data_IF_405290861241
#
_entry.id   IF_405290861241
#
_cell.length_a   1.000
_cell.length_b   1.000
_cell.length_c   1.000
_cell.angle_alpha   90.00
_cell.angle_beta   90.00
_cell.angle_gamma   90.00
#
_symmetry.space_group_name_H-M   'P 1'
#
loop_
_entity.id
_entity.type
_entity.pdbx_description
1 polymer ?
#
# COMPACT_ATOMS: atom_id res chain seq x y z
N UNK A 1 27.04 11.62 13.72
CA UNK A 1 26.20 10.92 13.61
C UNK A 1 26.46 9.52 12.81
N UNK A 2 26.53 8.58 13.05
CA UNK A 2 26.48 7.51 12.10
C UNK A 2 25.03 7.15 11.31
N UNK A 3 26.16 8.04 9.76
CA UNK A 3 25.05 7.53 9.00
C UNK A 3 24.74 5.82 8.44
N UNK A 4 22.88 6.01 8.17
CA UNK A 4 22.43 4.75 7.93
C UNK A 4 23.20 4.49 7.03
N UNK A 5 23.61 3.23 6.32
CA UNK A 5 24.07 2.79 5.20
C UNK A 5 22.77 2.01 4.00
N UNK A 6 23.07 2.55 3.37
CA UNK A 6 22.24 2.27 2.17
C UNK A 6 21.47 0.34 2.38
N UNK A 7 20.87 -0.01 1.80
CA UNK A 7 20.49 -1.74 1.87
C UNK A 7 19.58 -2.25 1.03
N UNK A 8 19.72 -3.49 0.38
CA UNK A 8 19.23 -4.20 -0.49
C UNK A 8 18.70 -5.19 -0.20
N UNK A 9 17.97 -5.72 -0.60
CA UNK A 9 17.52 -7.03 -0.35
C UNK A 9 18.70 -8.07 -0.21
N UNK A 10 18.57 -9.05 0.57
CA UNK A 10 19.35 -10.84 0.64
C UNK A 10 19.63 -11.34 -0.08
N UNK A 11 18.01 -11.81 -0.58
CA UNK A 11 18.07 -12.82 -1.99
C UNK A 11 16.90 -12.34 -2.73
N UNK A 12 16.13 -13.17 -3.71
CA UNK A 12 15.40 -12.79 -4.61
C UNK A 12 14.34 -14.05 -4.18
N UNK A 13 12.56 -13.14 -4.24
CA UNK A 13 11.88 -13.72 -3.77
C UNK A 13 10.87 -13.78 -4.75
N UNK A 14 10.52 -14.91 -5.15
CA UNK A 14 9.39 -14.76 -6.04
C UNK A 14 7.70 -14.96 -5.11
N UNK A 15 7.01 -14.14 -6.23
CA UNK A 15 5.30 -14.03 -6.01
C UNK A 15 4.22 -14.25 -7.12
N UNK A 16 3.29 -15.12 -6.93
CA UNK A 16 2.26 -15.57 -7.80
C UNK A 16 0.73 -14.80 -7.28
N UNK A 17 0.10 -14.67 -8.46
CA UNK A 17 -1.20 -14.09 -7.35
C UNK A 17 -2.18 -13.26 -8.53
N UNK A 18 -3.20 -12.85 -8.26
CA UNK A 18 -4.11 -12.10 -9.24
C UNK A 18 -4.03 -10.72 -8.65
N UNK A 19 -3.87 -10.04 -9.71
CA UNK A 19 -4.04 -8.49 -9.14
C UNK A 19 -5.44 -8.23 -8.96
N UNK A 20 -5.32 -7.29 -7.88
CA UNK A 20 -6.80 -6.98 -7.03
C UNK A 20 -8.09 -6.40 -8.08
N UNK A 21 -7.71 -5.32 -9.23
CA UNK A 21 -8.48 -4.88 -9.90
C UNK A 21 -8.23 -5.60 -11.13
N UNK A 22 -7.76 -5.81 -11.95
CA UNK A 22 -7.83 -6.70 -13.10
C UNK A 22 -8.07 -8.48 -13.05
N UNK A 23 -7.97 -8.83 -12.07
CA UNK A 23 -8.15 -10.73 -11.81
C UNK A 23 -7.16 -11.40 -12.66
N UNK A 24 -6.31 -10.56 -13.42
CA UNK A 24 -5.07 -10.99 -14.28
C UNK A 24 -3.71 -11.50 -13.24
N UNK A 25 -3.80 -12.79 -13.41
CA UNK A 25 -2.29 -13.65 -12.52
C UNK A 25 -0.77 -12.54 -13.21
N UNK A 26 -0.37 -12.42 -11.96
CA UNK A 26 1.17 -12.24 -12.17
C UNK A 26 1.76 -12.83 -11.66
N UNK A 27 3.41 -13.13 -12.27
CA UNK A 27 4.58 -13.25 -11.78
C UNK A 27 5.15 -12.11 -11.10
N UNK A 28 5.95 -12.36 -10.10
CA UNK A 28 6.39 -10.85 -9.96
C UNK A 28 7.87 -11.26 -8.84
N UNK A 29 8.81 -10.95 -9.51
CA UNK A 29 10.31 -11.05 -8.36
C UNK A 29 10.81 -9.89 -8.03
N UNK A 30 10.85 -10.06 -6.59
CA UNK A 30 11.79 -8.98 -6.08
C UNK A 30 13.64 -9.20 -6.12
N UNK A 31 14.08 -8.41 -6.47
CA UNK A 31 15.50 -8.55 -6.58
C UNK A 31 16.68 -7.99 -5.78
N UNK A 32 17.74 -8.26 -5.57
CA UNK A 32 18.73 -7.01 -4.90
C UNK A 32 18.45 -5.97 -6.05
N UNK A 33 19.07 -4.92 -5.81
CA UNK A 33 19.48 -3.76 -6.72
C UNK A 33 20.95 -3.00 -6.18
N UNK A 34 21.34 -2.70 -7.30
CA UNK A 34 23.22 -1.80 -6.78
C UNK A 34 22.57 -0.15 -6.07
N UNK A 35 23.28 0.12 -5.39
CA UNK A 35 23.38 1.45 -4.57
C UNK A 35 22.69 2.70 -5.77
N UNK A 36 21.95 3.51 -5.02
CA UNK A 36 21.13 4.55 -5.68
C UNK A 36 20.32 3.92 -6.99
N UNK A 37 19.93 3.38 -6.80
CA UNK A 37 19.05 2.73 -7.89
C UNK A 37 17.74 3.28 -7.41
N UNK A 38 17.18 3.12 -6.33
CA UNK A 38 15.98 3.32 -5.58
C UNK A 38 15.34 2.12 -5.86
N UNK A 39 13.52 1.89 -5.74
CA UNK A 39 12.72 1.01 -6.47
C UNK A 39 12.32 1.31 -7.65
N UNK A 40 12.74 0.15 -8.49
CA UNK A 40 12.91 0.19 -10.14
C UNK A 40 11.93 -1.19 -10.73
N UNK A 41 10.97 -0.99 -10.90
CA UNK A 41 9.83 -1.50 -11.35
C UNK A 41 10.38 -2.28 -13.17
N UNK A 42 10.29 -2.86 -13.72
CA UNK A 42 10.35 -4.39 -15.46
C UNK A 42 9.59 -4.82 -15.22
N UNK A 43 8.18 -3.96 -16.47
CA UNK A 43 7.49 -5.26 -17.35
C UNK A 43 8.68 -6.25 -17.92
N UNK A 44 8.76 -7.44 -17.70
CA UNK A 44 9.65 -8.66 -18.54
C UNK A 44 8.73 -8.65 -19.93
N UNK A 45 7.67 -8.49 -19.38
CA UNK A 45 6.56 -8.91 -20.87
C UNK A 45 6.65 -7.93 -21.74
N UNK A 46 7.34 -6.91 -21.54
CA UNK A 46 7.06 -5.87 -22.85
C UNK A 46 8.54 -5.75 -23.34
N UNK A 47 9.43 -6.23 -23.11
CA UNK A 47 10.75 -6.18 -23.50
C UNK A 47 12.02 -5.72 -22.26
N UNK A 48 13.34 -6.12 -22.73
CA UNK A 48 14.37 -5.42 -21.75
C UNK A 48 14.55 -3.69 -21.35
N UNK A 49 13.75 -2.87 -22.23
CA UNK A 49 13.79 -1.48 -21.51
C UNK A 49 12.42 -0.71 -21.19
N UNK A 50 11.73 -2.21 -20.57
CA UNK A 50 10.26 -1.18 -20.07
C UNK A 50 10.61 -1.27 -18.59
N UNK A 51 11.39 -0.54 -18.45
CA UNK A 51 11.36 0.07 -17.07
C UNK A 51 10.72 1.36 -16.40
N UNK A 52 10.05 1.24 -15.14
CA UNK A 52 9.27 2.55 -14.24
C UNK A 52 9.78 2.71 -12.81
N UNK A 53 10.36 4.04 -12.75
CA UNK A 53 10.81 4.39 -11.23
C UNK A 53 9.96 4.30 -10.48
N UNK A 54 9.56 4.29 -9.54
CA UNK A 54 8.94 4.28 -7.95
C UNK A 54 8.93 5.70 -8.09
N UNK A 55 8.45 6.71 -8.36
CA UNK A 55 8.60 8.11 -7.94
C UNK A 55 7.55 8.55 -8.54
N UNK A 56 7.29 9.58 -7.93
CA UNK A 56 5.31 10.22 -7.78
C UNK A 56 5.52 10.99 -9.21
N UNK A 57 6.51 11.30 -9.89
CA UNK A 57 6.52 11.87 -11.51
C UNK A 57 5.56 11.09 -12.12
N UNK A 58 6.24 9.80 -12.11
CA UNK A 58 5.50 8.35 -12.98
C UNK A 58 3.96 8.12 -12.30
N UNK A 59 3.63 8.51 -11.29
CA UNK A 59 2.13 8.34 -11.30
C UNK A 59 1.27 8.82 -12.03
N UNK A 60 0.89 7.76 -12.68
CA UNK A 60 -0.41 7.83 -13.86
C UNK A 60 -1.80 7.78 -13.57
N UNK A 61 -2.15 6.74 -12.85
CA UNK A 61 -3.53 6.63 -12.05
C UNK A 61 -3.10 6.40 -10.15
N UNK A 62 -4.75 7.44 -9.73
CA UNK A 62 -4.69 7.38 -7.95
C UNK A 62 -6.27 6.72 -7.91
N UNK A 63 -6.67 6.07 -8.79
CA UNK A 63 -8.19 5.05 -8.90
C UNK A 63 -8.15 3.94 -8.40
N UNK A 64 -8.40 3.99 -7.05
CA UNK A 64 -8.55 2.64 -6.04
C UNK A 64 -6.98 1.76 -5.47
N UNK A 65 -6.58 2.09 -5.94
CA UNK A 65 -4.86 1.75 -6.15
C UNK A 65 -4.03 2.88 -6.44
N UNK A 66 -2.53 2.35 -6.41
CA UNK A 66 -1.46 3.77 -7.23
C UNK A 66 -0.80 2.91 -8.10
N UNK A 67 -1.04 3.61 -9.64
CA UNK A 67 -0.11 3.64 -10.73
C UNK A 67 1.03 4.02 -10.78
N UNK A 68 2.29 3.48 -11.75
CA UNK A 68 2.93 4.43 -12.08
C UNK A 68 3.32 3.70 -13.63
N UNK A 69 3.78 5.00 -14.37
CA UNK A 69 3.53 4.46 -15.83
C UNK A 69 4.83 5.26 -16.08
N UNK A 70 5.61 4.78 -17.49
CA UNK A 70 6.81 5.23 -18.41
C UNK A 70 6.99 4.79 -19.35
N UNK A 71 6.35 5.59 -20.76
CA UNK A 71 6.38 4.89 -21.89
C UNK A 71 5.50 4.06 -22.06
N UNK A 72 5.46 3.02 -22.51
CA UNK A 72 4.16 1.44 -22.60
C UNK A 72 4.80 0.84 -21.11
N UNK A 73 5.07 0.86 -20.32
CA UNK A 73 5.19 0.04 -19.13
C UNK A 73 4.41 1.06 -17.81
N UNK A 74 3.77 0.29 -17.86
CA UNK A 74 2.87 0.37 -16.64
C UNK A 74 2.70 -0.29 -15.25
N UNK A 75 2.56 -0.28 -14.06
CA UNK A 75 2.47 -1.00 -12.88
C UNK A 75 1.38 -0.91 -11.67
N UNK A 76 0.25 -1.22 -11.27
CA UNK A 76 -0.66 -0.82 -10.55
C UNK A 76 -0.76 -1.41 -9.29
N UNK A 77 -1.50 -0.73 -8.38
CA UNK A 77 -1.48 -1.61 -7.37
C UNK A 77 -0.02 -1.63 -6.33
N UNK A 78 0.86 -0.91 -6.68
CA UNK A 78 2.09 -0.85 -5.87
C UNK A 78 2.36 -0.17 -4.56
N UNK A 79 0.90 0.22 -3.96
CA UNK A 79 1.35 1.01 -2.49
C UNK A 79 1.58 -0.24 -1.37
N UNK A 80 1.44 -1.68 -1.30
CA UNK A 80 1.64 -2.25 -0.27
C UNK A 80 3.19 -3.38 -0.07
N UNK A 81 3.43 -3.32 -2.03
CA UNK A 81 4.77 -3.44 -1.69
C UNK A 81 5.62 -2.32 -1.49
N UNK A 82 5.31 -0.99 -1.77
CA UNK A 82 6.43 0.07 -1.57
C UNK A 82 6.03 0.07 -0.37
N UNK A 83 5.10 -0.08 0.45
CA UNK A 83 5.24 0.10 1.67
C UNK A 83 6.00 -1.29 2.50
N UNK A 84 5.43 -1.95 2.18
CA UNK A 84 6.68 -3.49 2.92
C UNK A 84 8.02 -3.29 2.36
N UNK A 85 9.03 -2.51 1.36
CA UNK A 85 9.84 -1.97 1.39
C UNK A 85 10.64 -0.99 2.31
N UNK A 86 9.52 0.24 2.43
CA UNK A 86 9.89 1.11 3.34
C UNK A 86 9.69 0.40 4.73
N UNK A 87 8.90 -0.22 5.03
CA UNK A 87 8.54 -0.58 6.11
C UNK A 87 9.88 -1.65 6.73
N UNK A 88 10.61 -2.35 6.10
CA UNK A 88 11.41 -3.23 6.12
C UNK A 88 12.98 -2.49 6.01
N UNK A 89 13.06 -1.20 5.64
CA UNK A 89 13.90 -0.53 5.44
C UNK A 89 15.24 -0.99 3.99
N UNK A 90 14.25 -0.92 2.83
CA UNK A 90 14.93 -1.61 2.11
C UNK A 90 15.46 -0.34 0.87
N UNK A 91 16.30 -0.07 0.61
CA UNK A 91 16.53 1.31 -0.10
C UNK A 91 16.42 1.01 -1.99
N UNK A 92 17.05 0.24 -2.23
CA UNK A 92 17.42 -0.10 -3.56
C UNK A 92 16.91 -1.62 -3.94
N UNK A 93 15.83 -1.83 -4.65
CA UNK A 93 15.22 -3.43 -5.24
C UNK A 93 14.84 -3.02 -6.87
N UNK A 94 15.04 -4.32 -7.28
CA UNK A 94 14.70 -4.17 -8.69
C UNK A 94 13.01 -5.26 -8.67
N UNK A 95 11.80 -4.49 -9.24
CA UNK A 95 10.49 -5.49 -9.32
C UNK A 95 10.58 -5.94 -10.61
N UNK A 96 11.25 -7.42 -11.22
CA UNK A 96 10.18 -7.84 -12.14
C UNK A 96 8.93 -8.14 -12.24
N UNK A 97 8.23 -7.67 -13.04
CA UNK A 97 7.02 -8.80 -13.22
C UNK A 97 6.31 -8.81 -14.76
N UNK A 98 5.55 -9.97 -15.23
CA UNK A 98 4.98 -9.70 -15.78
C UNK A 98 3.71 -9.71 -16.75
N UNK A 99 3.17 -8.94 -15.83
CA UNK A 99 1.72 -8.43 -15.73
C UNK A 99 1.62 -6.63 -15.52
N UNK A 100 0.58 -6.40 -15.34
CA UNK A 100 -0.17 -4.98 -15.34
C UNK A 100 -0.22 -4.38 -13.74
N UNK A 101 -0.27 -5.63 -12.89
CA UNK A 101 -0.42 -5.24 -11.52
C UNK A 101 -0.37 -6.48 -10.57
N UNK A 102 0.73 -5.63 -9.74
CA UNK A 102 1.25 -6.44 -8.92
C UNK A 102 0.21 -6.85 -7.68
N UNK A 103 0.09 -8.62 -8.00
CA UNK A 103 -0.54 -9.68 -6.95
C UNK A 103 -0.35 -9.56 -5.63
N UNK A 104 -2.79 -9.52 -5.61
CA UNK A 104 -2.95 -8.87 -4.15
C UNK A 104 -3.12 -9.38 -2.96
N UNK A 105 -2.50 -10.91 -2.95
CA UNK A 105 -2.03 -11.60 -2.50
C UNK A 105 -3.20 -11.93 -1.24
N UNK A 106 -2.70 -11.52 0.07
CA UNK A 106 -4.12 -11.51 0.86
C UNK A 106 -4.54 -10.70 1.47
N UNK A 107 -4.16 -9.15 0.40
CA UNK A 107 -4.69 -7.47 0.37
C UNK A 107 -3.64 -6.73 1.73
N UNK A 108 -2.67 -7.51 2.41
CA UNK A 108 -1.75 -6.60 3.03
C UNK A 108 -0.20 -6.90 2.16
N UNK A 109 0.96 -6.41 3.68
CA UNK A 109 1.57 -6.16 2.96
C UNK A 109 2.89 -7.88 3.47
N UNK A 110 2.11 -8.57 3.87
CA UNK A 110 2.69 -9.68 5.23
C UNK A 110 3.65 -10.68 4.28
N UNK A 111 3.53 -11.19 2.90
CA UNK A 111 4.08 -12.09 2.11
C UNK A 111 5.04 -11.68 1.88
N UNK A 112 5.02 -10.21 1.54
CA UNK A 112 6.58 -9.32 0.69
C UNK A 112 7.45 -9.43 2.73
N UNK A 113 6.96 -8.99 3.43
CA UNK A 113 7.46 -8.67 4.92
C UNK A 113 7.91 -10.10 5.89
N UNK A 114 7.32 -10.98 5.53
CA UNK A 114 7.82 -12.07 5.58
C UNK A 114 8.87 -12.61 4.53
N UNK A 115 8.60 -12.85 3.09
CA UNK A 115 10.12 -12.71 2.41
C UNK A 115 11.55 -12.30 3.15
N UNK A 116 11.23 -10.77 2.92
CA UNK A 116 12.35 -10.14 3.25
C UNK A 116 13.10 -10.59 4.83
N UNK A 117 11.95 -10.53 5.59
CA UNK A 117 12.37 -11.12 7.02
C UNK A 117 13.35 -12.50 7.04
N UNK A 118 12.93 -13.01 6.03
CA UNK A 118 13.51 -14.76 6.43
C UNK A 118 15.26 -14.35 6.04
N UNK A 119 15.54 -13.44 5.15
CA UNK A 119 16.86 -13.69 4.84
C UNK A 119 17.72 -12.22 5.05
N UNK A 120 16.41 -11.35 5.63
CA UNK A 120 17.62 -9.94 6.06
C UNK A 120 17.55 -9.71 5.15
N UNK A 121 18.28 -8.04 5.01
CA UNK A 121 18.81 -7.14 3.87
C UNK A 121 20.28 -6.98 3.93
N UNK A 122 20.73 -6.77 3.03
CA UNK A 122 22.37 -6.45 2.46
C UNK A 122 22.53 -5.34 2.30
N UNK A 123 23.62 -4.54 3.62
CA UNK A 123 24.06 -3.33 3.60
C UNK A 123 25.00 -3.26 2.66
N UNK A 124 25.03 -1.76 2.36
CA UNK A 124 25.75 -1.27 1.07
C UNK A 124 26.63 -0.21 1.28
N UNK A 125 27.59 0.10 1.12
CA UNK A 125 28.60 1.24 0.90
C UNK A 125 28.34 2.94 0.89
N UNK A 126 27.24 3.12 0.09
CA UNK A 126 26.70 3.89 -0.11
C UNK A 126 25.73 4.64 1.40
N UNK A 127 25.73 6.27 1.57
CA UNK A 127 25.00 6.48 2.41
C UNK A 127 23.39 6.52 2.37
N UNK A 128 22.71 6.57 3.34
CA UNK A 128 21.22 6.36 2.75
C UNK A 128 20.56 7.69 2.99
N UNK A 129 19.85 8.08 2.19
CA UNK A 129 19.74 9.09 1.18
C UNK A 129 18.35 9.19 1.65
N UNK A 130 18.42 10.44 2.93
CA UNK A 130 16.92 10.90 3.91
C UNK A 130 16.60 11.98 2.68
N UNK A 131 14.71 12.01 2.55
CA UNK A 131 14.13 13.18 2.03
C UNK A 131 13.84 14.04 3.26
N UNK A 132 13.92 15.46 2.91
CA UNK A 132 14.31 16.53 3.79
C UNK A 132 13.26 17.40 3.71
N UNK A 133 12.39 18.52 4.14
CA UNK A 133 12.11 19.39 3.94
C UNK A 133 12.17 20.83 4.55
N UNK A 134 12.18 21.69 3.97
CA UNK A 134 12.83 22.98 5.08
C UNK A 134 11.80 23.67 5.22
N UNK A 135 10.39 23.39 5.37
CA UNK A 135 9.30 24.07 5.82
C UNK A 135 8.05 22.84 5.66
N UNK A 136 7.01 23.54 6.72
CA UNK A 136 5.93 22.52 6.30
C UNK A 136 5.18 22.38 5.16
N UNK A 137 4.47 21.49 4.70
CA UNK A 137 3.66 21.37 3.65
C UNK A 137 2.73 20.99 4.11
N UNK A 138 1.21 21.34 3.30
CA UNK A 138 -0.14 21.00 3.79
C UNK A 138 -0.54 20.68 2.19
N UNK A 139 -0.74 19.42 1.81
CA UNK A 139 -1.86 19.10 0.85
C UNK A 139 -3.24 19.21 1.50
N UNK A 140 -4.37 19.52 0.65
CA UNK A 140 -5.18 19.50 1.17
C UNK A 140 -6.31 19.51 -0.28
N UNK A 141 -7.52 18.30 0.04
CA UNK A 141 -8.83 18.38 -0.54
C UNK A 141 -10.10 18.96 0.13
N UNK A 142 -10.42 20.36 -0.62
CA UNK A 142 -11.44 20.60 0.32
C UNK A 142 -12.80 20.31 -0.21
N UNK A 143 -13.33 19.45 -1.28
CA UNK A 143 -14.21 18.71 -1.38
C UNK A 143 -14.75 17.72 -0.04
N UNK A 144 -13.54 16.77 0.16
CA UNK A 144 -13.25 15.55 1.22
C UNK A 144 -13.04 16.06 2.45
N UNK A 145 -12.46 17.09 2.17
CA UNK A 145 -11.82 17.46 4.04
C UNK A 145 -10.31 16.80 4.07
N UNK A 146 -10.19 15.92 3.42
CA UNK A 146 -8.95 14.97 3.43
C UNK A 146 -7.59 16.25 3.48
N UNK A 147 -7.17 15.70 4.32
CA UNK A 147 -5.12 16.53 4.49
C UNK A 147 -4.10 15.62 4.73
N UNK A 148 -3.27 15.83 4.20
CA UNK A 148 -1.76 15.34 4.27
C UNK A 148 -0.95 16.45 4.93
N UNK A 149 -0.39 16.52 6.34
CA UNK A 149 0.45 17.61 6.67
C UNK A 149 1.74 17.32 6.80
N UNK A 150 2.99 17.71 6.39
CA UNK A 150 4.12 17.07 6.42
C UNK A 150 4.77 18.23 7.05
N UNK A 151 6.05 18.09 8.08
CA UNK A 151 6.25 18.87 9.02
C UNK A 151 7.66 18.57 9.43
N UNK A 152 8.64 19.38 9.21
CA UNK A 152 10.45 18.90 9.97
C UNK A 152 10.69 18.30 10.58
N UNK A 153 11.41 17.43 11.31
CA UNK A 153 11.78 16.66 12.09
C UNK A 153 12.89 15.60 12.10
N UNK A 154 13.59 15.27 13.04
CA UNK A 154 14.65 14.85 13.37
C UNK A 154 14.68 13.47 12.84
N UNK A 155 13.34 12.67 13.10
CA UNK A 155 13.51 11.34 13.09
C UNK A 155 11.81 11.18 12.52
N UNK A 156 11.87 10.36 11.70
CA UNK A 156 10.23 9.88 10.97
C UNK A 156 9.17 9.43 11.64
N UNK A 157 8.02 9.94 11.59
CA UNK A 157 6.93 9.59 12.38
C UNK A 157 5.54 9.66 11.36
N UNK A 158 4.88 9.08 11.35
CA UNK A 158 3.25 9.32 10.86
C UNK A 158 2.33 9.11 12.27
N UNK A 159 1.19 9.75 11.53
CA UNK A 159 -0.42 9.89 12.65
C UNK A 159 -1.45 10.01 11.59
N UNK A 160 -1.83 9.24 11.49
CA UNK A 160 -3.51 9.49 10.53
C UNK A 160 -4.60 9.12 11.43
N UNK A 161 -5.53 10.00 11.16
CA UNK A 161 -7.15 9.63 11.33
C UNK A 161 -7.85 8.99 10.26
N UNK A 162 -8.69 8.28 10.18
CA UNK A 162 -9.40 7.59 8.91
C UNK A 162 -11.11 7.76 9.95
N UNK A 163 -12.03 8.47 8.92
CA UNK A 163 -13.15 8.60 9.25
C UNK A 163 -14.00 8.55 7.89
N UNK A 164 -15.06 7.55 7.31
CA UNK A 164 -15.75 7.31 6.62
C UNK A 164 -17.47 7.93 6.49
N UNK A 165 -17.73 8.17 8.04
CA UNK A 165 -19.08 8.12 8.34
C UNK A 165 -19.86 6.91 8.67
N UNK A 166 -18.79 5.64 8.80
CA UNK A 166 -19.33 4.49 8.69
C UNK A 166 -19.48 4.24 10.37
N UNK A 167 -20.72 3.78 11.11
CA UNK A 167 -20.86 3.45 12.19
C UNK A 167 -20.09 1.71 12.91
N UNK A 168 -19.94 1.28 11.65
CA UNK A 168 -19.26 0.12 11.84
C UNK A 168 -17.97 -0.22 11.98
N UNK A 169 -17.35 1.43 11.50
CA UNK A 169 -15.94 1.02 11.22
C UNK A 169 -15.45 2.29 12.07
N UNK A 170 -16.82 3.23 12.42
CA UNK A 170 -16.29 4.50 13.36
C UNK A 170 -15.30 5.28 12.74
N UNK A 171 -14.40 5.97 14.03
CA UNK A 171 -13.05 6.99 13.81
C UNK A 171 -12.20 6.05 14.20
N UNK A 172 -10.88 6.19 13.14
CA UNK A 172 -9.99 5.17 13.30
C UNK A 172 -8.71 6.03 13.63
N UNK A 173 -7.70 5.77 14.66
CA UNK A 173 -6.19 6.24 14.05
C UNK A 173 -5.04 5.17 14.35
N UNK A 174 -3.98 5.21 13.86
CA UNK A 174 -3.10 4.43 13.56
C UNK A 174 -1.83 5.50 13.56
N UNK A 175 -0.71 4.59 13.91
CA UNK A 175 0.56 5.20 14.11
C UNK A 175 1.50 4.32 13.81
N UNK A 176 2.55 5.43 13.09
CA UNK A 176 4.20 4.34 12.83
C UNK A 176 5.29 5.45 13.42
N UNK A 177 6.28 4.73 13.46
CA UNK A 177 7.64 5.65 13.63
C UNK A 177 8.39 4.71 14.03
N UNK A 178 9.89 4.92 13.93
CA UNK A 178 11.31 3.89 14.15
C UNK A 178 11.09 3.14 14.97
N UNK A 179 10.32 3.09 16.23
CA UNK A 179 10.02 2.21 16.80
C UNK A 179 9.24 0.98 16.87
N UNK A 180 8.29 1.44 16.30
CA UNK A 180 7.36 0.52 15.34
C UNK A 180 7.80 -0.87 14.69
N UNK A 181 7.15 -1.79 15.33
CA UNK A 181 7.93 -2.92 14.63
C UNK A 181 6.83 -3.76 13.14
N UNK A 182 7.14 -2.73 12.35
CA UNK A 182 6.39 -2.55 10.95
C UNK A 182 5.54 -4.23 10.58
N UNK A 183 6.69 -5.18 10.98
CA UNK A 183 6.28 -6.50 10.36
C UNK A 183 5.01 -7.35 11.08
N UNK A 184 4.81 -6.47 12.04
CA UNK A 184 3.84 -7.34 13.02
C UNK A 184 2.78 -6.34 13.21
N UNK A 185 3.26 -4.94 12.62
CA UNK A 185 2.03 -3.67 13.47
C UNK A 185 1.16 -3.22 12.30
N UNK A 186 2.06 -3.26 11.38
CA UNK A 186 1.30 -2.81 10.27
C UNK A 186 1.52 -3.46 8.67
N UNK A 187 2.38 -3.88 8.41
CA UNK A 187 2.39 -5.20 7.43
C UNK A 187 0.99 -5.98 6.93
N UNK A 188 1.37 -6.79 8.25
CA UNK A 188 -0.25 -7.56 8.05
C UNK A 188 -1.76 -6.59 8.12
N UNK A 189 -1.72 -5.97 8.15
CA UNK A 189 -3.05 -5.07 7.64
C UNK A 189 -3.46 -5.13 6.77
N UNK A 190 -4.77 -5.51 6.66
CA UNK A 190 -5.62 -6.35 4.92
C UNK A 190 -6.59 -4.89 5.39
N UNK A 191 -6.32 -4.80 3.24
CA UNK A 191 -7.43 -3.57 2.97
C UNK A 191 -8.85 -3.98 3.02
N UNK A 192 -9.75 -3.24 2.86
CA UNK A 192 -11.28 -3.68 2.86
C UNK A 192 -12.31 -2.85 1.92
N UNK A 193 -13.32 -3.48 2.08
CA UNK A 193 -14.26 -2.59 0.99
C UNK A 193 -15.80 -2.75 1.92
N UNK A 194 -16.54 -1.50 1.65
CA UNK A 194 -18.13 -1.74 2.18
C UNK A 194 -18.84 -2.91 1.13
N UNK A 195 -20.14 -3.59 1.84
CA UNK A 195 -20.77 -4.53 1.87
C UNK A 195 -21.47 -4.14 0.28
N UNK A 196 -21.74 -2.87 0.60
CA UNK A 196 -22.95 -1.68 -0.77
C UNK A 196 -21.95 -1.40 -2.02
N UNK A 197 -20.82 -1.43 -2.15
CA UNK A 197 -19.99 -0.90 -2.61
C UNK A 197 -20.12 -2.49 -3.83
N UNK A 198 -19.61 -3.80 -3.30
CA UNK A 198 -19.38 -5.14 -3.65
C UNK A 198 -20.28 -4.99 -4.79
N UNK A 199 -21.85 -4.86 -5.40
CA UNK A 199 -22.32 -5.36 -6.27
C UNK A 199 -22.26 -4.57 -7.25
N UNK A 200 -21.82 -3.01 -7.10
CA UNK A 200 -21.36 -2.04 -7.90
C UNK A 200 -20.00 -2.41 -8.45
N UNK A 201 -19.14 -2.49 -7.67
CA UNK A 201 -17.45 -3.33 -8.27
C UNK A 201 -17.96 -4.43 -9.21
N UNK A 202 -18.75 -5.11 -9.10
CA UNK A 202 -18.61 -6.56 -9.81
C UNK A 202 -19.45 -5.99 -11.09
N UNK A 203 -20.58 -5.56 -11.00
CA UNK A 203 -21.00 -4.95 -12.01
C UNK A 203 -20.64 -4.00 -12.77
N UNK A 204 -19.53 -3.18 -12.26
CA UNK A 204 -18.96 -2.42 -13.42
C UNK A 204 -17.61 -3.03 -13.70
N UNK A 205 -17.33 -4.61 -13.51
CA UNK A 205 -15.97 -5.10 -13.97
C UNK A 205 -14.80 -4.46 -13.68
N UNK A 206 -14.90 -4.20 -12.13
CA UNK A 206 -14.13 -3.68 -10.86
C UNK A 206 -13.45 -4.76 -9.93
N UNK A 207 -12.32 -4.32 -9.59
CA UNK A 207 -11.88 -5.75 -8.36
C UNK A 207 -12.17 -7.33 -8.85
N UNK A 208 -12.00 -7.08 -10.32
CA UNK A 208 -11.72 -8.65 -10.48
C UNK A 208 -11.09 -9.66 -9.93
N UNK A 209 -10.17 -9.59 -9.10
CA UNK A 209 -9.48 -10.41 -8.45
C UNK A 209 -9.40 -10.32 -6.75
N UNK A 210 -11.02 -9.67 -6.61
CA UNK A 210 -11.22 -9.56 -5.23
C UNK A 210 -11.78 -10.87 -4.79
N UNK A 211 -11.36 -11.43 -3.58
CA UNK A 211 -11.86 -12.90 -2.78
C UNK A 211 -12.03 -12.49 -1.21
N UNK A 212 -12.71 -13.18 -1.12
CA UNK A 212 -13.02 -13.25 0.33
C UNK A 212 -12.32 -13.69 1.52
N UNK A 213 -10.85 -13.82 0.67
CA UNK A 213 -9.77 -14.35 1.77
C UNK A 213 -8.82 -12.68 1.52
N UNK A 214 -8.32 -12.29 0.77
CA UNK A 214 -7.66 -11.03 0.49
C UNK A 214 -8.48 -9.37 0.82
N UNK A 215 -9.75 -9.43 1.04
CA UNK A 215 -10.36 -7.98 1.63
C UNK A 215 -11.13 -8.13 2.69
N UNK A 216 -11.27 -7.16 3.79
CA UNK A 216 -12.16 -7.05 5.31
C UNK A 216 -13.34 -6.15 4.40
N UNK A 217 -14.74 -7.45 4.86
CA UNK A 217 -15.91 -6.64 4.55
C UNK A 217 -16.49 -6.28 5.82
N UNK A 218 -16.66 -4.43 5.34
CA UNK A 218 -18.12 -4.06 6.18
C UNK A 218 -18.99 -3.62 5.98
N UNK A 219 -20.00 -4.21 7.17
CA UNK A 219 -21.50 -3.90 6.64
C UNK A 219 -22.03 -3.11 7.59
N UNK A 220 -22.62 -2.08 6.68
CA UNK A 220 -22.96 -0.68 7.47
C UNK A 220 -24.42 -0.46 7.72
N UNK A 221 -24.75 -1.15 6.95
CA UNK A 221 -26.39 -1.69 6.35
C UNK A 221 -27.12 -2.58 6.62
N UNK A 222 -28.39 -3.00 6.96
CA UNK A 222 -28.98 -4.19 7.26
C UNK A 222 -28.92 -4.71 5.83
N UNK A 223 -28.63 -6.14 5.88
CA UNK A 223 -28.27 -6.51 3.95
C UNK A 223 -29.33 -7.74 3.95
N UNK A 224 -30.16 -8.19 3.25
CA UNK A 224 -31.13 -8.92 3.03
C UNK A 224 -30.81 -10.42 2.96
N UNK A 225 -30.52 -11.67 3.46
CA UNK A 225 -30.44 -13.06 3.63
C UNK A 225 -30.06 -12.92 1.85
N UNK A 226 -30.62 -12.97 0.93
CA UNK A 226 -30.56 -13.69 -0.30
C UNK A 226 -28.92 -12.66 -0.74
N UNK A 227 -28.79 -11.53 -0.67
CA UNK A 227 -27.44 -10.55 -0.77
C UNK A 227 -26.21 -11.33 -0.03
N UNK A 228 -26.32 -11.96 1.16
CA UNK A 228 -25.40 -12.51 1.74
C UNK A 228 -25.17 -13.92 0.99
N UNK A 229 -26.31 -14.75 0.67
CA UNK A 229 -25.98 -16.09 -0.05
C UNK A 229 -25.34 -15.53 -1.22
N UNK A 230 -25.83 -14.57 -2.11
CA UNK A 230 -25.11 -14.45 -3.54
C UNK A 230 -23.45 -14.48 -3.31
N UNK A 231 -23.09 -13.93 -2.52
CA UNK A 231 -21.61 -13.24 -2.15
C UNK A 231 -21.32 -14.57 -1.72
N UNK A 232 -21.83 -15.59 -0.70
CA UNK A 232 -21.59 -16.92 -0.72
C UNK A 232 -21.32 -17.67 -1.98
N UNK A 233 -22.71 -17.83 -2.74
CA UNK A 233 -22.37 -18.06 -4.12
C UNK A 233 -21.59 -17.33 -4.81
N UNK A 234 -21.16 -16.50 -5.19
CA UNK A 234 -20.01 -15.72 -6.22
C UNK A 234 -19.06 -16.26 -5.50
N UNK A 235 -18.63 -16.36 -4.40
CA UNK A 235 -16.87 -16.76 -3.93
C UNK A 235 -16.62 -18.23 -3.91
N UNK A 236 -18.00 -18.76 -3.92
CA UNK A 236 -17.96 -20.25 -3.48
C UNK A 236 -17.63 -20.67 -1.86
N UNK A 237 -17.84 -19.89 -1.37
CA UNK A 237 -17.91 -20.11 0.21
C UNK A 237 -19.22 -20.21 0.97
N UNK A 238 -18.97 -21.48 1.64
CA UNK A 238 -20.45 -21.66 2.50
C UNK A 238 -20.72 -21.07 3.69
N UNK A 239 -21.43 -20.57 3.83
CA UNK A 239 -21.78 -19.94 5.45
C UNK A 239 -21.50 -19.00 5.93
N UNK A 240 -21.12 -17.85 4.47
CA UNK A 240 -21.04 -16.53 5.06
C UNK A 240 -22.40 -15.72 5.87
N UNK A 241 -21.56 -15.10 6.95
CA UNK A 241 -22.49 -14.50 8.03
C UNK A 241 -22.14 -12.77 7.85
N UNK A 242 -22.55 -12.20 9.05
CA UNK A 242 -22.82 -10.70 9.29
C UNK A 242 -22.29 -11.25 10.52
N UNK A 243 -21.15 -10.77 11.42
CA UNK A 243 -20.99 -10.75 12.60
C UNK A 243 -21.37 -9.32 13.68
N UNK A 244 -22.05 -9.78 14.67
CA UNK A 244 -22.50 -8.49 15.76
C UNK A 244 -21.39 -7.71 16.02
N UNK A 245 -20.36 -6.96 15.33
CA UNK A 245 -19.51 -6.32 15.29
C UNK A 245 -19.66 -5.23 13.56
N UNK A 246 -20.69 -6.23 12.61
CA UNK A 246 -21.27 -5.42 11.17
C UNK A 246 -19.69 -5.68 10.46
N UNK A 247 -18.99 -6.86 10.19
CA UNK A 247 -17.78 -7.44 9.49
C UNK A 247 -18.79 -8.53 9.16
N UNK A 248 -18.26 -9.00 8.08
CA UNK A 248 -18.79 -10.48 7.61
C UNK A 248 -17.55 -11.30 8.10
N UNK A 249 -18.27 -12.57 8.38
CA UNK A 249 -17.00 -13.55 9.08
C UNK A 249 -16.13 -14.24 8.04
N UNK A 250 -15.85 -13.32 6.80
CA UNK A 250 -15.13 -13.66 5.93
C UNK A 250 -13.28 -13.58 6.80
N UNK A 251 -13.06 -13.04 7.40
CA UNK A 251 -12.00 -12.46 8.11
C UNK A 251 -11.96 -12.66 9.26
N UNK A 252 -11.01 -12.75 10.14
CA UNK A 252 -10.93 -12.30 11.55
C UNK A 252 -10.07 -11.11 11.50
N UNK A 253 -10.33 -9.97 12.33
CA UNK A 253 -9.40 -8.76 12.39
C UNK A 253 -8.66 -9.02 13.31
N UNK A 254 -7.21 -9.05 12.76
CA UNK A 254 -6.03 -9.00 13.37
C UNK A 254 -5.91 -7.61 14.42
N UNK A 255 -6.55 -6.29 14.09
CA UNK A 255 -6.78 -5.47 15.19
C UNK A 255 -7.85 -4.58 15.45
N UNK A 256 -8.68 -4.29 16.13
CA UNK A 256 -9.46 -3.99 16.49
C UNK A 256 -9.48 -2.58 15.76
N UNK A 257 -8.17 -1.76 15.08
CA UNK A 257 -8.61 -0.66 13.83
C UNK A 257 -7.16 -1.39 12.93
N UNK A 258 -8.04 -2.10 12.54
CA UNK A 258 -7.35 -2.80 11.13
C UNK A 258 -7.08 -2.03 10.18
N UNK A 259 -8.12 -1.44 9.67
CA UNK A 259 -8.44 -0.63 8.69
C UNK A 259 -7.73 0.40 8.41
N UNK A 260 -8.10 1.66 9.69
CA UNK A 260 -6.93 2.79 9.45
C UNK A 260 -5.60 2.06 9.85
N UNK A 261 -5.00 1.01 10.29
CA UNK A 261 -3.55 0.50 10.06
C UNK A 261 -3.04 0.13 8.82
N UNK A 262 -4.47 0.07 8.03
CA UNK A 262 -4.11 -0.10 6.45
C UNK A 262 -3.97 0.96 5.99
N UNK A 263 -4.99 1.77 5.87
CA UNK A 263 -4.47 3.25 5.19
C UNK A 263 -3.38 3.91 6.00
N UNK A 264 -2.65 3.72 7.17
CA UNK A 264 -1.00 3.97 7.39
C UNK A 264 -0.41 3.49 6.34
N UNK A 265 -0.43 1.79 6.24
CA UNK A 265 0.14 1.23 5.15
C UNK A 265 0.20 1.91 3.95
N UNK A 266 -1.06 2.20 3.33
CA UNK A 266 -1.33 2.69 2.15
C UNK A 266 -0.12 4.48 1.93
N UNK A 267 -0.58 5.02 3.06
CA UNK A 267 0.50 6.55 3.07
C UNK A 267 1.83 6.29 3.20
N UNK A 268 2.12 5.09 4.15
CA UNK A 268 3.77 4.67 3.66
C UNK A 268 4.26 4.16 2.68
N UNK A 269 3.58 3.56 1.64
CA UNK A 269 4.25 2.81 0.36
C UNK A 269 4.01 4.42 -0.64
N UNK A 270 2.62 4.74 -0.24
CA UNK A 270 2.71 5.91 -1.38
C UNK A 270 3.51 7.17 -1.33
N UNK A 271 3.93 7.94 0.30
CA UNK A 271 5.36 8.40 0.55
C UNK A 271 6.25 8.08 -0.03
N UNK A 272 6.72 6.99 0.05
CA UNK A 272 8.10 6.35 -0.78
C UNK A 272 8.21 7.10 -2.30
N UNK A 273 7.35 7.23 -2.95
CA UNK A 273 7.37 7.77 -3.78
C UNK A 273 8.13 9.32 -3.89
N UNK A 274 7.93 9.97 -2.90
CA UNK A 274 9.06 10.81 -3.02
C UNK A 274 11.10 10.29 -3.45
N UNK A 275 10.99 9.30 -3.42
CA UNK A 275 12.22 8.97 -3.64
C UNK A 275 13.28 8.59 -2.89
N UNK A 276 12.52 8.80 -1.42
CA UNK A 276 14.01 8.48 -0.46
C UNK A 276 13.21 8.30 0.80
N UNK A 277 13.65 7.87 1.99
CA UNK A 277 13.41 8.03 3.47
C UNK A 277 13.15 9.56 3.77
N UNK A 278 11.54 9.47 4.11
CA UNK A 278 10.78 10.28 4.72
C UNK A 278 11.75 11.31 5.99
N UNK A 279 12.48 12.23 6.40
CA UNK A 279 12.97 12.38 7.64
C UNK A 279 12.07 13.71 8.14
N UNK A 280 10.78 13.53 8.44
CA UNK A 280 9.67 14.53 8.50
C UNK A 280 8.33 14.00 9.85
N UNK A 281 7.58 14.59 10.23
CA UNK A 281 7.03 14.03 11.00
C UNK A 281 5.21 14.47 10.11
N UNK A 282 4.16 13.26 9.73
CA UNK A 282 3.99 13.39 8.68
C UNK A 282 2.10 13.77 9.72
N UNK A 283 1.42 13.89 9.62
CA UNK A 283 0.24 14.08 10.05
C UNK A 283 -1.40 13.91 8.68
N UNK A 284 -2.24 13.01 8.87
CA UNK A 284 -3.29 12.75 8.32
C UNK A 284 -4.66 12.43 8.30
N UNK A 285 -5.52 13.19 7.33
CA UNK A 285 -7.04 12.69 8.06
C UNK A 285 -7.24 12.45 6.66
N UNK A 286 -8.15 11.15 6.79
CA UNK A 286 -8.86 10.33 5.93
C UNK A 286 -7.61 10.56 4.66
N UNK A 287 -6.32 9.95 4.54
CA UNK A 287 -5.61 9.60 3.82
C UNK A 287 -5.76 8.91 2.69
N UNK A 288 -5.51 8.91 1.26
CA UNK A 288 -5.91 8.17 0.33
C UNK A 288 -5.29 8.40 -1.38
N UNK A 289 -4.84 7.43 -2.60
CA UNK A 289 -3.65 7.47 -2.77
C UNK A 289 -3.49 9.33 -3.64
N UNK A 290 -4.55 9.55 -4.28
CA UNK A 290 -4.85 11.06 -4.70
C UNK A 290 -4.06 11.78 -3.69
N UNK A 291 -4.28 11.65 -2.51
CA UNK A 291 -3.82 12.84 -1.61
C UNK A 291 -2.21 12.43 -1.22
N UNK A 292 -2.09 11.07 -1.06
CA UNK A 292 -0.80 10.71 -0.85
C UNK A 292 0.25 11.45 -1.74
N UNK A 293 -0.10 11.11 -3.29
CA UNK A 293 1.03 11.10 -4.04
C UNK A 293 1.25 12.24 -4.22
N UNK A 294 0.25 13.24 -4.16
CA UNK A 294 0.24 14.86 -4.61
C UNK A 294 0.99 15.10 -3.35
N UNK A 295 1.14 14.66 -1.95
CA UNK A 295 1.96 14.95 -1.15
C UNK A 295 3.59 14.63 -1.55
N UNK A 296 3.74 13.41 -1.93
CA UNK A 296 4.92 12.73 -2.43
C UNK A 296 5.32 13.57 -3.39
N UNK A 297 4.69 14.44 -4.65
CA UNK A 297 5.38 14.81 -5.36
C UNK A 297 5.56 16.33 -4.76
N UNK A 298 4.68 17.32 -4.17
CA UNK A 298 5.04 17.97 -3.44
C UNK A 298 6.54 17.88 -2.80
N UNK A 299 6.59 16.64 -1.82
CA UNK A 299 7.90 16.85 -1.19
C UNK A 299 9.27 16.78 -1.78
N UNK A 300 9.13 16.19 -3.50
CA UNK A 300 9.89 16.10 -4.39
C UNK A 300 10.40 17.40 -5.12
N UNK A 301 9.41 18.59 -5.34
CA UNK A 301 9.18 19.83 -5.92
C UNK A 301 10.08 20.65 -4.94
N UNK A 302 9.73 20.60 -3.62
CA UNK A 302 10.41 21.10 -1.87
C UNK A 302 12.08 20.79 -1.62
N UNK A 303 11.79 19.44 -1.51
CA UNK A 303 13.26 18.67 -1.35
C UNK A 303 14.41 19.35 -1.70
N UNK A 304 15.18 19.68 -1.56
CA UNK A 304 16.58 19.87 -1.93
C UNK A 304 17.52 18.57 -2.39
#
# INVERSE_FOLDING_TARGET
MTLNKQKTLAGEYEFHGKGLHTGKISKMILKPAPEDTGIMFHRVDLGEDAFVEALAENVSSTARSTTISKGEASVSTIEHLMSALTGMGVDNALVEIDNVEVPILDGSARYYVEAIAKDGLKEQKADRKYVTIPEEIEIRDEKTGSFVRITPADAPSMDITVDFGSRVLGVQTAHWDESTDYAKEIGPCRTFVFFHEIEYLFQNNLVKGGDVDNAIVIVEHPVQPEQVERLSALFNVPELAINDNGYLNNLKLHFTNECGRHKLLDLIGDLRLAGGYLKAKVTAFKPGHTINTRTAKAIREKSC
#
